data_IF_218187173610
#
_entry.id   IF_218187173610
#
_cell.length_a   1.000
_cell.length_b   1.000
_cell.length_c   1.000
_cell.angle_alpha   90.00
_cell.angle_beta   90.00
_cell.angle_gamma   90.00
#
_symmetry.space_group_name_H-M   'P 1'
#
loop_
_entity.id
_entity.type
_entity.pdbx_description
1 polymer ?
#
# COMPACT_ATOMS: atom_id res chain seq x y z
N UNK A 1 -15.54 -47.85 -20.56
CA UNK A 1 -14.80 -47.47 -19.31
C UNK A 1 -14.35 -48.68 -18.89
N UNK A 2 -12.90 -48.36 -19.00
CA UNK A 2 -11.66 -49.40 -18.45
C UNK A 2 -11.19 -49.41 -17.26
N UNK A 3 -11.05 -50.57 -16.58
CA UNK A 3 -10.92 -50.75 -15.17
C UNK A 3 -9.41 -50.15 -14.42
N UNK A 4 -8.80 -50.00 -15.43
CA UNK A 4 -7.67 -48.60 -14.88
C UNK A 4 -8.95 -47.54 -14.85
N UNK A 5 -9.26 -46.70 -15.59
CA UNK A 5 -9.56 -45.60 -15.61
C UNK A 5 -11.01 -45.44 -14.16
N UNK A 6 -11.60 -46.42 -14.10
CA UNK A 6 -12.60 -46.60 -12.59
C UNK A 6 -11.69 -46.58 -11.16
N UNK A 7 -10.84 -47.16 -11.70
CA UNK A 7 -9.90 -46.83 -10.08
C UNK A 7 -9.18 -45.96 -9.87
N UNK A 8 -8.72 -45.09 -11.27
CA UNK A 8 -8.14 -43.61 -11.41
C UNK A 8 -8.98 -42.76 -10.74
N UNK A 9 -10.32 -42.78 -11.16
CA UNK A 9 -11.02 -41.61 -11.06
C UNK A 9 -11.62 -41.68 -9.56
N UNK A 10 -11.76 -43.09 -9.25
CA UNK A 10 -12.47 -43.16 -7.65
C UNK A 10 -11.08 -42.72 -6.81
N UNK A 11 -9.61 -42.89 -6.88
CA UNK A 11 -8.41 -42.29 -6.33
C UNK A 11 -8.16 -40.85 -6.28
N UNK A 12 -8.83 -39.61 -7.10
CA UNK A 12 -8.67 -38.79 -7.61
C UNK A 12 -10.08 -37.80 -6.60
N UNK A 13 -11.28 -38.83 -6.76
CA UNK A 13 -12.28 -38.35 -5.78
C UNK A 13 -12.06 -38.76 -4.24
N UNK A 14 -11.20 -39.52 -3.80
CA UNK A 14 -10.85 -39.79 -2.67
C UNK A 14 -9.84 -38.40 -2.22
N UNK A 15 -9.18 -38.03 -3.09
CA UNK A 15 -7.91 -37.20 -2.63
C UNK A 15 -8.77 -36.12 -2.68
N UNK A 16 -9.44 -35.03 -3.65
CA UNK A 16 -10.27 -34.59 -3.51
C UNK A 16 -11.04 -34.41 -2.34
N UNK A 17 -11.66 -35.13 -1.94
CA UNK A 17 -12.67 -35.08 -1.01
C UNK A 17 -11.62 -34.92 0.62
N UNK A 18 -10.55 -35.83 0.90
CA UNK A 18 -9.41 -35.77 1.46
C UNK A 18 -9.39 -34.41 1.71
N UNK A 19 -8.74 -33.75 0.41
CA UNK A 19 -8.36 -31.92 0.47
C UNK A 19 -9.61 -31.37 1.28
N UNK A 20 -10.40 -31.56 0.68
CA UNK A 20 -11.59 -30.72 0.89
C UNK A 20 -12.16 -30.64 2.49
N UNK A 21 -12.07 -31.75 3.00
CA UNK A 21 -12.35 -32.09 4.50
C UNK A 21 -11.15 -31.74 5.49
N UNK A 22 -9.95 -31.44 4.87
CA UNK A 22 -8.79 -30.98 5.92
C UNK A 22 -8.93 -29.33 5.23
N UNK A 23 -8.95 -29.04 4.24
CA UNK A 23 -9.34 -27.78 4.04
C UNK A 23 -10.56 -27.15 5.38
N UNK A 24 -11.81 -27.80 4.97
CA UNK A 24 -12.74 -27.15 6.10
C UNK A 24 -12.54 -27.05 7.48
N UNK A 25 -11.78 -28.91 8.21
CA UNK A 25 -11.46 -28.80 9.55
C UNK A 25 -10.14 -27.40 9.97
N UNK A 26 -9.13 -27.15 9.29
CA UNK A 26 -8.96 -26.20 9.26
C UNK A 26 -9.56 -24.73 9.24
N UNK A 27 -10.33 -24.17 8.59
CA UNK A 27 -11.07 -23.48 8.47
C UNK A 27 -12.24 -23.31 9.81
N UNK A 28 -12.44 -24.29 10.62
CA UNK A 28 -13.55 -24.83 11.18
C UNK A 28 -12.53 -24.35 12.61
N UNK A 29 -11.38 -24.62 13.30
CA UNK A 29 -10.35 -24.51 14.13
C UNK A 29 -10.41 -22.43 14.18
N UNK A 30 -10.43 -21.91 15.26
CA UNK A 30 -10.45 -20.44 15.28
C UNK A 30 -9.09 -19.95 14.76
N UNK A 31 -9.10 -19.83 13.52
CA UNK A 31 -8.14 -18.82 12.71
C UNK A 31 -7.47 -17.84 13.14
N UNK A 32 -7.20 -17.40 13.70
CA UNK A 32 -6.90 -15.97 13.82
C UNK A 32 -7.13 -15.15 12.24
N UNK A 33 -8.17 -14.20 11.99
CA UNK A 33 -7.89 -13.77 10.73
C UNK A 33 -6.91 -12.61 10.56
N UNK A 34 -5.81 -13.23 9.72
CA UNK A 34 -5.18 -12.42 9.39
C UNK A 34 -5.99 -11.25 8.15
N UNK A 35 -5.82 -9.64 8.42
CA UNK A 35 -5.80 -9.16 7.35
C UNK A 35 -4.91 -7.98 6.85
N UNK A 36 -4.70 -8.55 5.55
CA UNK A 36 -3.07 -7.64 5.15
C UNK A 36 -3.27 -6.23 4.14
N UNK A 37 -2.62 -5.12 4.90
CA UNK A 37 -3.17 -3.71 4.44
C UNK A 37 -1.63 -3.72 3.67
N UNK A 38 -1.71 -3.48 2.34
CA UNK A 38 -0.68 -2.21 1.91
C UNK A 38 -0.81 -0.79 1.21
N UNK A 39 -0.20 -0.14 1.99
CA UNK A 39 -0.45 1.59 1.58
C UNK A 39 0.98 2.25 2.43
N UNK A 40 0.79 3.34 1.51
CA UNK A 40 1.90 4.24 2.37
C UNK A 40 2.09 4.98 3.39
N UNK A 41 3.15 4.41 4.35
CA UNK A 41 3.50 5.05 5.88
C UNK A 41 3.23 6.35 5.85
N UNK A 42 3.30 7.34 4.70
CA UNK A 42 2.83 8.89 4.84
C UNK A 42 1.33 8.78 5.02
N UNK A 43 0.53 7.96 4.82
CA UNK A 43 -0.99 7.86 4.87
C UNK A 43 -1.70 7.30 6.45
N UNK A 44 -0.75 6.73 7.37
CA UNK A 44 -0.70 6.28 8.22
C UNK A 44 -1.12 6.73 9.24
N UNK A 45 -0.69 8.22 9.36
CA UNK A 45 -1.04 8.54 10.63
C UNK A 45 -2.42 9.40 10.65
N UNK A 46 -3.19 9.07 9.43
CA UNK A 46 -5.02 9.86 9.87
C UNK A 46 -5.50 8.92 9.41
N UNK A 47 -5.67 8.45 8.05
CA UNK A 47 -6.88 7.34 6.97
C UNK A 47 -6.47 6.20 7.29
N UNK A 48 -5.18 5.37 7.24
CA UNK A 48 -5.38 3.77 7.42
C UNK A 48 -4.94 3.50 8.68
N UNK A 49 -4.95 4.96 9.50
CA UNK A 49 -5.36 4.39 11.04
C UNK A 49 -6.98 4.33 11.41
N UNK A 50 -7.88 4.83 10.69
CA UNK A 50 -9.14 4.66 10.85
C UNK A 50 -10.10 3.73 10.14
N UNK A 51 -9.17 3.11 9.07
CA UNK A 51 -9.21 1.79 8.70
C UNK A 51 -8.71 0.53 9.79
N UNK A 52 -7.64 1.34 10.05
CA UNK A 52 -7.13 -0.65 11.31
C UNK A 52 -8.23 -0.32 12.40
N UNK A 53 -8.84 0.91 12.94
CA UNK A 53 -9.61 0.94 14.14
C UNK A 53 -10.81 0.47 13.87
N UNK A 54 -11.59 0.79 12.27
CA UNK A 54 -12.72 -0.08 11.67
C UNK A 54 -12.60 -1.55 12.31
N UNK A 55 -11.37 -2.15 11.14
CA UNK A 55 -11.16 -3.94 11.16
C UNK A 55 -11.12 -3.90 12.60
N UNK A 56 -10.63 -3.26 13.47
CA UNK A 56 -10.33 -4.01 14.67
C UNK A 56 -11.65 -3.99 16.14
N UNK A 57 -12.56 -3.55 15.61
CA UNK A 57 -13.57 -3.67 16.07
C UNK A 57 -13.89 -5.41 16.54
N UNK A 58 -13.15 -5.88 15.43
CA UNK A 58 -13.39 -7.74 15.37
C UNK A 58 -12.04 -7.85 16.10
N UNK A 59 -12.33 -8.27 17.64
CA UNK A 59 -10.93 -8.82 18.87
C UNK A 59 -9.79 -9.77 17.92
N UNK A 60 -10.49 -10.60 17.30
CA UNK A 60 -10.01 -11.70 16.86
C UNK A 60 -9.47 -11.49 15.45
N UNK A 61 -9.34 -10.17 14.54
CA UNK A 61 -8.51 -9.81 13.40
C UNK A 61 -7.26 -9.44 13.84
N UNK A 62 -6.07 -10.17 13.12
CA UNK A 62 -5.11 -9.47 13.28
C UNK A 62 -4.93 -8.89 12.10
N UNK A 63 -3.72 -7.45 12.26
CA UNK A 63 -3.81 -6.92 11.39
C UNK A 63 -2.19 -6.82 10.50
N UNK A 64 -1.62 -7.03 9.89
CA UNK A 64 -0.07 -6.63 8.88
C UNK A 64 -0.34 -5.85 8.21
N UNK A 65 0.49 -4.76 8.05
CA UNK A 65 0.32 -3.77 7.43
C UNK A 65 2.36 -3.57 6.62
N UNK A 66 1.77 -3.73 5.48
CA UNK A 66 3.05 -3.11 4.36
C UNK A 66 3.11 -1.91 4.19
N UNK A 67 4.48 -1.07 3.97
CA UNK A 67 4.30 0.04 2.85
C UNK A 67 4.85 0.02 1.48
N UNK A 68 3.74 -0.03 0.71
CA UNK A 68 3.59 -0.07 -0.14
C UNK A 68 4.32 0.93 -1.25
N UNK A 69 5.28 1.90 -0.96
CA UNK A 69 5.75 2.60 -1.56
C UNK A 69 7.68 2.06 -1.50
N UNK A 70 7.57 0.59 -1.05
CA UNK A 70 8.79 0.00 -0.48
C UNK A 70 9.07 -1.17 -1.34
N UNK A 71 7.78 -1.93 -1.71
CA UNK A 71 8.04 -3.11 -2.55
C UNK A 71 8.02 -2.89 -4.51
N UNK A 72 8.58 -3.44 -5.02
CA UNK A 72 8.56 -3.35 -6.49
C UNK A 72 7.21 -4.33 -7.12
N UNK A 73 6.23 -4.91 -5.86
CA UNK A 73 5.16 -5.33 -6.70
C UNK A 73 4.03 -4.41 -6.52
N UNK A 74 3.44 -5.17 -8.01
CA UNK A 74 2.15 -4.02 -8.73
C UNK A 74 0.80 -4.01 -7.70
N UNK A 75 0.17 -3.34 -7.40
CA UNK A 75 -0.98 -3.24 -6.59
C UNK A 75 -1.86 -4.15 -7.51
N UNK A 76 -2.15 -4.72 -8.23
CA UNK A 76 -2.82 -5.55 -9.21
C UNK A 76 -2.41 -6.90 -9.07
N UNK A 77 -0.84 -6.87 -8.91
CA UNK A 77 -0.62 -8.70 -7.93
C UNK A 77 -0.75 -8.80 -6.66
N UNK A 78 -0.42 -8.16 -6.16
CA UNK A 78 -0.85 -8.11 -4.64
C UNK A 78 -2.36 -8.25 -4.13
N UNK A 79 -3.30 -8.00 -5.12
CA UNK A 79 -4.99 -8.56 -4.88
C UNK A 79 -4.94 -9.63 -5.56
N UNK A 80 -4.32 -9.81 -6.90
CA UNK A 80 -4.34 -11.53 -7.48
C UNK A 80 -4.19 -12.50 -7.00
N UNK A 81 -2.63 -12.19 -6.52
CA UNK A 81 -2.29 -13.81 -5.67
C UNK A 81 -2.68 -13.56 -4.01
N UNK A 82 -3.92 -12.87 -3.75
CA UNK A 82 -4.24 -12.87 -2.22
C UNK A 82 -3.07 -12.55 -1.07
N UNK A 83 -2.07 -11.62 -1.95
CA UNK A 83 -1.22 -11.23 -1.11
C UNK A 83 -1.23 -9.93 -0.11
N UNK A 84 -3.12 -9.12 -0.32
CA UNK A 84 -3.12 -7.86 0.39
C UNK A 84 -4.79 -8.28 0.43
N UNK A 85 -5.50 -8.21 1.41
CA UNK A 85 -7.18 -8.07 1.45
C UNK A 85 -6.90 -6.61 1.24
N UNK A 86 -6.36 -5.59 0.93
CA UNK A 86 -6.71 -3.88 0.74
C UNK A 86 -5.54 -3.67 0.84
N UNK A 87 -4.97 -2.86 -0.82
CA UNK A 87 -4.43 -1.58 -1.21
C UNK A 87 -5.05 -0.37 -1.06
N UNK A 88 -3.88 0.66 -0.30
CA UNK A 88 -4.44 2.04 -0.60
C UNK A 88 -3.37 2.44 -1.45
N UNK A 89 -3.39 3.04 -2.71
CA UNK A 89 -2.02 3.56 -3.35
C UNK A 89 -2.87 5.20 -3.95
N UNK A 90 -1.78 5.66 -4.39
CA UNK A 90 -1.61 6.96 -4.37
C UNK A 90 -1.62 7.68 -5.91
N UNK A 91 -2.27 6.63 -6.66
CA UNK A 91 -2.69 6.66 -7.94
C UNK A 91 -3.63 6.09 -8.38
N UNK A 92 -5.05 5.83 -8.70
CA UNK A 92 -5.87 5.17 -9.30
C UNK A 92 -5.54 4.51 -10.33
N UNK A 93 -6.19 2.47 -9.94
CA UNK A 93 -5.80 1.82 -11.10
C UNK A 93 -7.36 1.53 -11.67
N UNK A 94 -6.75 1.15 -12.82
CA UNK A 94 -7.79 0.64 -14.53
C UNK A 94 -7.96 -0.31 -14.40
N UNK A 95 -8.57 -1.34 -13.72
CA UNK A 95 -8.45 -3.16 -13.93
C UNK A 95 -10.26 -3.26 -13.91
N UNK A 96 -10.42 -4.30 -14.50
CA UNK A 96 -11.68 -4.49 -14.67
C UNK A 96 -12.41 -5.55 -13.54
N UNK A 97 -11.14 -6.50 -13.08
CA UNK A 97 -11.27 -7.53 -11.79
C UNK A 97 -11.16 -6.71 -10.52
N UNK A 98 -10.87 -5.48 -10.68
CA UNK A 98 -10.53 -4.65 -9.49
C UNK A 98 -11.59 -3.60 -8.70
N UNK A 99 -12.04 -3.25 -7.67
CA UNK A 99 -12.90 -2.73 -7.62
C UNK A 99 -11.75 -1.32 -7.24
N UNK A 100 -11.62 -0.24 -7.95
CA UNK A 100 -10.61 0.72 -7.21
C UNK A 100 -11.79 2.29 -6.70
N UNK A 101 -11.92 2.21 -5.15
CA UNK A 101 -12.71 3.68 -5.27
C UNK A 101 -11.82 4.72 -4.42
N UNK A 102 -12.14 6.05 -4.68
CA UNK A 102 -11.39 7.23 -4.43
C UNK A 102 -11.64 7.02 -2.36
N UNK A 103 -10.46 6.88 -1.98
CA UNK A 103 -10.41 6.74 -0.67
C UNK A 103 -10.67 8.07 0.12
N UNK A 104 -9.38 9.02 0.20
CA UNK A 104 -9.20 10.46 0.29
C UNK A 104 -8.98 11.25 -0.69
N UNK A 105 -8.46 12.77 -0.04
CA UNK A 105 -7.40 13.72 -0.65
C UNK A 105 -6.96 14.20 0.48
N UNK A 106 -5.48 14.26 -0.48
CA UNK A 106 -4.51 14.85 1.15
C UNK A 106 -4.03 16.23 0.01
N UNK A 107 -3.88 17.63 1.23
CA UNK A 107 -3.04 18.61 0.63
C UNK A 107 -1.51 18.59 0.81
N UNK A 108 -0.71 18.87 -0.16
CA UNK A 108 0.85 18.80 -0.12
C UNK A 108 1.11 20.36 0.05
N UNK A 109 1.91 20.12 1.50
CA UNK A 109 2.17 21.72 1.97
C UNK A 109 3.23 21.69 1.96
N UNK A 110 4.21 22.62 1.77
CA UNK A 110 5.77 22.74 2.33
C UNK A 110 5.94 23.03 3.67
N UNK A 111 7.13 22.20 4.15
CA UNK A 111 7.45 21.64 6.06
C UNK A 111 9.04 22.84 5.92
N UNK A 112 9.19 23.34 6.80
CA UNK A 112 10.66 24.05 7.50
C UNK A 112 10.60 23.85 8.86
N UNK A 113 12.04 24.08 9.58
CA UNK A 113 11.94 23.88 10.57
C UNK A 113 11.20 24.45 11.45
N UNK A 114 10.72 24.65 12.54
CA UNK A 114 9.96 25.87 13.32
C UNK A 114 11.62 26.87 13.30
N UNK A 115 12.49 26.74 13.51
CA UNK A 115 13.32 27.89 13.61
C UNK A 115 14.53 28.50 12.71
N UNK A 116 13.57 27.99 10.98
CA UNK A 116 14.15 28.37 9.74
C UNK A 116 14.67 29.69 9.79
N UNK A 117 16.24 29.76 9.50
CA UNK A 117 16.82 30.32 9.58
C UNK A 117 16.64 31.69 8.73
N UNK A 118 15.54 31.58 7.60
CA UNK A 118 15.28 32.56 5.83
C UNK A 118 13.55 32.15 6.20
N UNK A 119 13.31 31.36 6.46
CA UNK A 119 11.56 30.88 6.10
C UNK A 119 11.45 31.08 7.44
N UNK A 120 9.66 31.71 7.07
CA UNK A 120 9.10 31.43 8.40
C UNK A 120 7.32 31.30 7.87
N UNK A 121 5.96 31.60 8.68
CA UNK A 121 5.10 30.87 8.30
C UNK A 121 4.58 31.52 6.70
N UNK A 122 4.93 32.00 6.13
CA UNK A 122 4.64 32.49 4.49
C UNK A 122 5.95 32.70 3.48
N UNK A 123 6.50 32.28 2.51
CA UNK A 123 7.30 32.68 1.70
C UNK A 123 7.11 32.90 0.26
N UNK A 124 7.81 33.48 -0.23
CA UNK A 124 7.62 33.38 -1.93
C UNK A 124 8.75 32.77 -2.42
N UNK A 125 7.99 32.00 -4.02
CA UNK A 125 8.56 31.07 -4.82
C UNK A 125 10.00 31.38 -4.78
N UNK A 126 10.61 32.37 -4.98
CA UNK A 126 12.00 32.74 -5.48
C UNK A 126 12.48 32.44 -3.75
N UNK A 127 12.48 32.82 -2.77
CA UNK A 127 12.92 32.40 -1.71
C UNK A 127 12.76 31.16 -1.56
N UNK A 128 11.85 30.35 -1.55
CA UNK A 128 12.09 28.89 -1.44
C UNK A 128 12.83 28.05 -2.46
N UNK A 129 12.92 28.78 -3.42
CA UNK A 129 14.05 28.28 -4.56
C UNK A 129 15.78 28.18 -3.84
N UNK A 130 15.79 29.24 -3.42
CA UNK A 130 16.53 29.41 -3.02
C UNK A 130 17.15 28.22 -1.31
N UNK A 131 16.05 27.63 -1.34
CA UNK A 131 16.82 26.45 -0.14
C UNK A 131 16.99 25.17 -0.61
N UNK A 132 17.55 24.45 0.24
CA UNK A 132 17.83 22.60 -0.14
C UNK A 132 16.21 21.94 0.26
N UNK A 133 16.12 20.94 -0.61
CA UNK A 133 14.93 20.16 -0.18
C UNK A 133 15.28 18.79 -0.26
N UNK A 134 14.28 18.00 1.02
CA UNK A 134 14.40 16.55 1.04
C UNK A 134 13.55 16.07 0.17
N UNK A 135 14.05 14.99 -0.77
CA UNK A 135 12.79 13.91 -1.40
C UNK A 135 12.78 12.49 -1.00
N UNK A 136 11.24 12.19 -0.94
CA UNK A 136 11.36 11.04 -0.73
C UNK A 136 11.26 9.81 -2.34
N UNK A 137 12.01 8.87 -2.16
CA UNK A 137 12.63 8.25 -3.47
C UNK A 137 11.32 7.15 -3.18
N UNK A 138 10.59 6.86 -4.33
CA UNK A 138 9.69 5.83 -4.57
C UNK A 138 9.53 5.27 -5.72
N UNK A 139 9.35 4.49 -6.49
CA UNK A 139 8.97 3.59 -7.74
C UNK A 139 7.81 3.84 -8.29
N UNK A 140 7.20 4.25 -6.67
CA UNK A 140 5.39 4.20 -7.16
C UNK A 140 4.67 5.37 -8.42
N UNK A 141 4.20 4.53 -9.20
CA UNK A 141 3.68 5.58 -10.26
C UNK A 141 3.36 6.89 -9.40
N UNK A 142 2.46 7.21 -8.72
CA UNK A 142 1.99 8.44 -8.10
C UNK A 142 2.77 8.94 -7.17
N UNK A 143 3.88 8.53 -6.73
CA UNK A 143 5.14 9.68 -6.21
C UNK A 143 6.35 9.73 -7.75
N UNK A 144 6.06 9.09 -8.97
CA UNK A 144 6.60 9.83 -10.15
C UNK A 144 5.56 10.75 -10.33
N UNK A 145 4.34 10.69 -10.75
CA UNK A 145 3.04 11.90 -10.99
C UNK A 145 3.80 12.89 -10.39
N UNK A 146 3.73 12.98 -8.78
CA UNK A 146 3.69 13.89 -7.81
C UNK A 146 5.33 14.52 -8.26
N UNK A 147 6.40 13.59 -8.41
CA UNK A 147 7.93 14.81 -8.98
C UNK A 147 8.02 15.29 -10.07
N UNK A 148 6.58 14.72 -10.82
CA UNK A 148 6.81 15.57 -12.68
C UNK A 148 6.00 16.76 -11.71
N UNK A 149 5.07 16.61 -11.11
CA UNK A 149 4.16 18.14 -10.88
C UNK A 149 5.20 18.92 -10.28
N UNK A 150 5.95 18.65 -9.39
CA UNK A 150 6.31 19.45 -8.32
C UNK A 150 7.83 19.85 -9.36
N UNK A 151 8.47 19.56 -10.44
CA UNK A 151 9.24 19.71 -11.64
C UNK A 151 8.94 20.72 -12.39
N UNK A 152 7.69 21.02 -12.27
CA UNK A 152 6.78 22.16 -13.21
C UNK A 152 6.84 22.97 -12.35
N UNK A 153 6.28 23.24 -11.35
CA UNK A 153 6.28 23.87 -10.15
C UNK A 153 7.53 24.60 -9.42
N UNK A 154 7.85 23.94 -9.25
CA UNK A 154 9.69 23.86 -8.27
C UNK A 154 10.89 23.85 -9.04
N UNK A 155 11.07 23.87 -10.49
CA UNK A 155 11.84 23.20 -11.57
C UNK A 155 13.39 23.36 -10.94
N UNK A 156 13.66 24.39 -10.67
CA UNK A 156 15.08 24.75 -10.33
C UNK A 156 15.54 24.19 -8.86
N UNK A 157 15.02 23.99 -8.28
CA UNK A 157 14.87 23.41 -6.82
C UNK A 157 15.94 22.23 -6.54
N UNK A 158 17.22 22.64 -5.90
CA UNK A 158 18.02 21.87 -4.71
C UNK A 158 17.73 20.56 -4.23
N UNK A 159 18.19 19.77 -4.22
CA UNK A 159 17.90 18.41 -3.91
C UNK A 159 19.16 17.98 -3.14
N UNK A 160 18.71 18.22 -1.44
CA UNK A 160 20.23 18.53 -0.38
C UNK A 160 20.12 16.94 0.24
N UNK A 161 19.05 16.22 0.08
CA UNK A 161 18.87 14.90 0.80
C UNK A 161 17.90 13.93 -0.02
N UNK A 162 18.17 13.11 -0.23
CA UNK A 162 16.96 11.83 -0.54
C UNK A 162 17.27 10.68 -0.26
N UNK A 163 15.92 10.16 0.32
CA UNK A 163 16.21 8.54 1.00
C UNK A 163 14.43 8.01 0.53
N UNK A 164 14.62 7.05 0.68
CA UNK A 164 12.93 5.88 0.70
C UNK A 164 12.25 5.85 2.20
N UNK A 165 13.10 6.31 3.17
CA UNK A 165 12.02 6.20 4.39
C UNK A 165 11.82 7.54 4.81
N UNK A 166 10.36 7.59 4.95
CA UNK A 166 9.54 8.67 5.50
C UNK A 166 10.55 9.56 6.80
N UNK A 167 11.11 8.17 7.95
CA UNK A 167 11.14 8.72 9.06
C UNK A 167 12.69 9.72 9.06
N UNK A 168 13.61 9.61 8.24
CA UNK A 168 14.47 10.40 7.72
C UNK A 168 14.28 11.49 6.92
N UNK A 169 12.93 11.99 6.66
CA UNK A 169 12.79 13.13 5.79
C UNK A 169 11.67 13.86 6.94
#
# INVERSE_FOLDING_TARGET
>A
PTVTGINLHYHLENNLNSLEQTINIMNQSSLKKKFIIYSPQLLITQYVMKLVKYIRKDPQVEIEHHDILTTDELPEDLLAYRKADIVVSMAPLNNRSIVCTHFNRLECILVCSENHPRLGDTATIDEILQESFTQLVSRATGMKEYHSLMDDVLGERIIGFRSKSLMTI
#
